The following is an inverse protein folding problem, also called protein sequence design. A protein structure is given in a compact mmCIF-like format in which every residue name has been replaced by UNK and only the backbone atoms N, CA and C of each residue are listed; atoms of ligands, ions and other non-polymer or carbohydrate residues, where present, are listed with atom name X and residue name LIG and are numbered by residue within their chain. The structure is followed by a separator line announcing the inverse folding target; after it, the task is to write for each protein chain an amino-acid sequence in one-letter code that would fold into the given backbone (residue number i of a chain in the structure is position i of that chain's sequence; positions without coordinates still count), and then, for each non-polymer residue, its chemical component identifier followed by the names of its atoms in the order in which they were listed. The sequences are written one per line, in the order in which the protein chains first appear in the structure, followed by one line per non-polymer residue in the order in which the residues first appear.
data_IF_247391176104
#
_entry.id   IF_247391176104
#
_cell.length_a   1.000
_cell.length_b   1.000
_cell.length_c   1.000
_cell.angle_alpha   90.00
_cell.angle_beta   90.00
_cell.angle_gamma   90.00
#
_symmetry.space_group_name_H-M   'P 1'
#
loop_
_entity.id
_entity.type
_entity.pdbx_description
1 polymer ?
#
# COMPACT_ATOMS: atom_id res chain seq x y z
N UNK A 1 -17.89 6.62 5.20
CA UNK A 1 -17.33 6.45 3.51
C UNK A 1 -18.12 6.23 2.74
N UNK A 2 -18.23 7.30 1.51
CA UNK A 2 -18.93 6.93 0.11
C UNK A 2 -18.36 5.82 -0.89
N UNK A 3 -19.37 4.99 -1.34
CA UNK A 3 -18.72 3.79 -2.03
C UNK A 3 -18.98 4.74 -3.53
N UNK A 4 -18.25 3.64 -4.61
CA UNK A 4 -18.90 4.33 -6.46
C UNK A 4 -20.22 4.18 -6.46
N UNK A 5 -20.91 3.95 -5.80
CA UNK A 5 -22.55 4.23 -6.24
C UNK A 5 -23.19 4.70 -5.39
N UNK A 6 -22.32 5.85 -4.22
CA UNK A 6 -22.94 7.21 -4.20
C UNK A 6 -23.53 6.33 -2.68
N UNK A 7 -23.41 5.57 -2.61
CA UNK A 7 -23.76 4.54 -0.61
C UNK A 7 -22.75 5.32 0.10
N UNK A 8 -23.32 5.42 1.65
CA UNK A 8 -22.68 6.00 2.41
C UNK A 8 -22.53 4.67 3.24
N UNK A 9 -21.07 4.17 3.77
CA UNK A 9 -20.94 2.83 5.20
C UNK A 9 -20.48 3.46 5.74
N UNK A 10 -20.40 2.83 7.17
CA UNK A 10 -19.82 3.51 7.89
C UNK A 10 -18.86 1.95 7.72
N UNK A 11 -17.44 2.11 8.45
CA UNK A 11 -15.78 1.29 8.17
C UNK A 11 -15.73 1.39 9.27
N UNK A 12 -14.43 0.16 9.67
CA UNK A 12 -13.80 0.18 10.96
C UNK A 12 -12.22 0.69 9.91
N UNK A 13 -11.23 1.08 10.52
CA UNK A 13 -9.99 1.38 9.86
C UNK A 13 -9.20 1.93 10.80
N UNK A 14 -7.80 1.29 10.50
CA UNK A 14 -6.64 2.14 11.69
C UNK A 14 -5.52 2.73 11.20
N UNK A 15 -5.17 3.88 11.91
CA UNK A 15 -4.42 5.00 11.60
C UNK A 15 -3.15 4.93 12.75
N UNK A 16 -2.02 4.92 12.41
CA UNK A 16 -0.83 4.77 13.13
C UNK A 16 -1.18 6.52 14.38
N UNK A 17 -0.80 6.32 15.44
CA UNK A 17 -0.91 7.12 16.54
C UNK A 17 0.02 8.35 16.16
N UNK A 18 -0.08 9.69 16.31
CA UNK A 18 0.84 11.15 15.92
C UNK A 18 2.43 10.84 16.12
N UNK A 19 2.57 9.82 17.73
CA UNK A 19 3.85 9.68 18.10
C UNK A 19 4.86 9.06 17.49
N UNK A 20 4.47 8.11 16.33
CA UNK A 20 4.80 6.94 15.29
C UNK A 20 4.62 7.54 14.22
N UNK A 21 4.26 8.48 13.74
CA UNK A 21 4.22 9.34 12.29
C UNK A 21 5.70 9.98 11.97
N UNK A 22 6.38 9.35 11.27
CA UNK A 22 7.77 10.23 10.80
C UNK A 22 7.85 11.02 9.58
N UNK A 23 8.18 12.14 9.80
CA UNK A 23 7.54 12.70 8.45
C UNK A 23 8.72 12.58 7.81
N UNK A 24 8.45 12.42 6.21
CA UNK A 24 9.35 11.92 4.89
C UNK A 24 9.93 10.25 5.40
N UNK A 25 8.98 9.41 6.27
CA UNK A 25 9.93 8.21 5.95
C UNK A 25 8.93 7.77 5.00
N UNK A 26 9.82 6.42 4.01
CA UNK A 26 9.44 6.22 2.62
C UNK A 26 8.93 5.13 3.04
N UNK A 27 8.02 4.00 2.79
CA UNK A 27 7.52 2.76 2.77
C UNK A 27 8.73 1.83 2.14
N UNK A 28 9.22 0.82 2.55
CA UNK A 28 9.87 0.07 1.66
C UNK A 28 9.52 -0.77 0.57
N UNK A 29 10.51 -0.69 -0.83
CA UNK A 29 9.88 -1.30 -1.90
C UNK A 29 8.63 -2.38 -2.10
N UNK A 30 8.94 -3.29 -1.37
CA UNK A 30 8.43 -4.79 -1.00
C UNK A 30 6.95 -4.30 -0.92
N UNK A 31 6.83 -3.47 0.44
CA UNK A 31 5.53 -3.00 0.80
C UNK A 31 4.33 -2.11 0.00
N UNK A 32 5.39 -0.94 -0.94
CA UNK A 32 4.72 -0.19 -2.09
C UNK A 32 4.09 -1.48 -3.19
N UNK A 33 5.32 -2.71 -3.68
CA UNK A 33 4.43 -3.28 -4.35
C UNK A 33 3.12 -4.45 -4.12
N UNK A 34 2.99 -4.70 -2.52
CA UNK A 34 2.32 -5.34 -2.50
C UNK A 34 0.73 -4.59 -2.18
N UNK A 35 1.03 -3.11 -2.03
CA UNK A 35 -0.01 -2.12 -1.50
C UNK A 35 -0.56 -1.81 -3.18
N UNK A 36 0.27 -2.01 -3.68
CA UNK A 36 0.21 -1.72 -5.66
C UNK A 36 -0.60 -2.44 -6.00
N UNK A 37 -0.10 -4.40 -5.97
CA UNK A 37 -0.48 -5.31 -6.72
C UNK A 37 -1.91 -5.84 -5.92
N UNK A 38 -2.39 -5.14 -4.84
CA UNK A 38 -3.71 -5.67 -3.99
C UNK A 38 -4.42 -4.44 -4.85
N UNK A 39 -4.48 -3.10 -5.09
CA UNK A 39 -4.80 -2.31 -5.17
C UNK A 39 -5.53 -2.64 -6.78
N UNK A 40 -4.39 -3.29 -7.51
CA UNK A 40 -4.75 -3.85 -9.35
C UNK A 40 -5.86 -5.14 -9.24
N UNK A 41 -5.24 -6.08 -8.61
CA UNK A 41 -5.86 -7.07 -7.91
C UNK A 41 -7.79 -6.86 -7.85
N UNK A 42 -7.73 -5.85 -6.98
CA UNK A 42 -9.08 -5.41 -6.37
C UNK A 42 -10.02 -4.49 -7.30
N UNK A 43 -9.31 -3.99 -8.54
CA UNK A 43 -10.06 -3.31 -9.18
C UNK A 43 -9.91 -1.80 -9.37
N UNK A 44 -9.26 -1.33 -7.99
CA UNK A 44 -9.47 0.17 -8.01
C UNK A 44 -8.82 1.11 -9.15
N UNK A 45 -9.25 2.18 -9.27
CA UNK A 45 -9.51 3.27 -10.17
C UNK A 45 -8.22 3.48 -10.54
N UNK A 46 -8.02 3.48 -11.89
CA UNK A 46 -6.24 3.22 -12.46
C UNK A 46 -5.39 4.83 -11.71
N UNK A 47 -6.31 5.89 -11.74
CA UNK A 47 -5.62 7.45 -11.48
C UNK A 47 -4.67 6.84 -9.97
N UNK A 48 -5.78 6.18 -9.18
CA UNK A 48 -5.43 5.99 -7.72
C UNK A 48 -4.24 4.85 -7.91
N UNK A 49 -4.29 3.85 -8.00
CA UNK A 49 -3.34 3.28 -8.81
C UNK A 49 -1.57 3.60 -9.35
N UNK A 50 -1.69 4.20 -10.41
CA UNK A 50 -0.49 5.94 -10.49
C UNK A 50 -0.86 6.22 -9.55
N UNK A 51 -1.50 6.79 -8.44
CA UNK A 51 -0.82 7.26 -7.33
C UNK A 51 0.22 7.09 -6.53
N UNK A 52 -0.32 5.31 -6.15
CA UNK A 52 0.70 4.56 -5.14
C UNK A 52 1.93 4.21 -6.14
N UNK A 53 1.94 3.92 -7.25
CA UNK A 53 2.93 3.90 -7.87
C UNK A 53 4.16 4.74 -7.93
N UNK A 54 3.25 6.45 -8.02
CA UNK A 54 4.34 7.64 -8.00
C UNK A 54 4.89 7.37 -6.60
N UNK A 55 4.54 6.56 -5.58
CA UNK A 55 5.44 7.18 -4.39
C UNK A 55 6.35 6.63 -4.29
N UNK A 56 7.69 7.64 -3.88
CA UNK A 56 9.16 7.23 -3.93
C UNK A 56 9.17 5.83 -2.54
N UNK A 57 9.51 4.93 -2.91
CA UNK A 57 10.16 3.93 -1.98
C UNK A 57 11.45 3.60 -1.94
N UNK A 58 12.28 3.09 -1.16
CA UNK A 58 13.64 2.70 -0.37
C UNK A 58 13.62 1.15 -0.47
N UNK A 59 14.86 0.87 -0.23
CA UNK A 59 15.33 -0.88 -0.41
C UNK A 59 14.87 -0.81 1.42
N UNK A 60 15.01 -2.18 1.58
CA UNK A 60 14.62 -2.80 2.97
C UNK A 60 15.90 -3.09 3.18
N UNK A 61 16.39 -2.64 4.24
CA UNK A 61 17.84 -3.01 5.11
C UNK A 61 17.96 -4.28 5.56
N UNK A 62 17.35 -4.98 5.33
CA UNK A 62 16.65 -6.37 5.80
C UNK A 62 16.60 -7.39 4.30
N UNK A 63 17.10 -7.89 3.69
CA UNK A 63 17.12 -8.59 2.93
C UNK A 63 16.22 -9.80 3.15
N UNK A 64 16.47 -10.73 3.90
CA UNK A 64 15.37 -11.53 4.45
C UNK A 64 13.88 -11.31 4.34
N UNK A 65 13.66 -10.33 5.05
CA UNK A 65 12.63 -9.73 5.03
C UNK A 65 11.65 -9.27 3.70
N UNK A 66 12.85 -9.03 3.03
CA UNK A 66 12.16 -8.02 2.03
C UNK A 66 12.16 -9.43 0.90
N UNK A 67 12.70 -11.07 0.90
CA UNK A 67 12.72 -11.79 0.29
C UNK A 67 11.26 -12.90 0.43
N UNK A 68 10.93 -12.58 2.43
CA UNK A 68 9.75 -13.15 2.56
C UNK A 68 8.57 -12.88 1.92
N UNK A 69 8.61 -10.91 1.77
CA UNK A 69 7.10 -10.48 1.73
C UNK A 69 6.93 -10.35 0.29
N UNK A 70 8.21 -10.48 -0.79
CA UNK A 70 8.20 -10.45 -2.60
C UNK A 70 7.51 -12.18 -2.47
N UNK A 71 7.94 -13.14 -1.60
CA UNK A 71 7.52 -14.34 -1.82
C UNK A 71 6.02 -14.98 -1.85
N UNK A 72 5.45 -13.93 -1.23
CA UNK A 72 4.13 -14.27 -1.06
C UNK A 72 3.32 -13.31 -2.26
N UNK A 73 3.67 -12.42 -3.08
CA UNK A 73 3.21 -11.42 -4.23
C UNK A 73 2.74 -13.03 -5.64
N UNK A 74 1.39 -13.00 -5.71
CA UNK A 74 0.71 -13.34 -7.30
C UNK A 74 2.80 -13.28 -8.50
N UNK A 75 2.68 -14.22 -9.28
CA UNK A 75 3.44 -14.64 -10.24
C UNK A 75 2.83 -13.58 -11.04
N UNK A 76 3.43 -13.08 -11.91
CA UNK A 76 2.98 -11.83 -12.70
C UNK A 76 2.89 -12.10 -13.92
#
# INVERSE_FOLDING_TARGET
METPKGERRIAHFYVAQEAWIVPGLRPFGWYKELVTTGARQHGLPDPYVRALEAVASEPDPNRERQGENLAILPDR
#
